data_IF_838164042051
#
_entry.id   IF_838164042051
#
_cell.length_a   1.000
_cell.length_b   1.000
_cell.length_c   1.000
_cell.angle_alpha   90.00
_cell.angle_beta   90.00
_cell.angle_gamma   90.00
#
_symmetry.space_group_name_H-M   'P 1'
#
loop_
_entity.id
_entity.type
_entity.pdbx_description
1 polymer ?
#
# COMPACT_ATOMS: atom_id res chain seq x y z
N UNK A 1 14.96 14.76 -11.84
CA UNK A 1 14.21 13.01 -12.37
C UNK A 1 15.03 12.28 -12.18
N UNK A 2 14.34 11.02 -11.21
CA UNK A 2 15.21 9.96 -11.45
C UNK A 2 14.40 9.01 -12.79
N UNK A 3 15.21 8.01 -13.09
CA UNK A 3 14.57 7.04 -13.85
C UNK A 3 14.92 5.65 -13.43
N UNK A 4 13.66 4.76 -13.74
CA UNK A 4 14.08 3.28 -13.22
C UNK A 4 13.95 2.55 -14.12
N UNK A 5 14.15 1.68 -14.44
CA UNK A 5 14.19 0.53 -15.81
C UNK A 5 13.74 -0.91 -15.18
N UNK A 6 12.50 -1.25 -15.30
CA UNK A 6 12.20 -2.77 -14.63
C UNK A 6 12.23 -3.67 -15.51
N UNK A 7 12.57 -4.56 -15.80
CA UNK A 7 12.22 -5.75 -16.20
C UNK A 7 10.86 -6.21 -15.99
N UNK A 8 9.98 -6.59 -17.07
CA UNK A 8 8.20 -7.41 -16.31
C UNK A 8 8.05 -8.11 -17.60
N UNK A 9 7.42 -9.17 -17.40
CA UNK A 9 6.89 -10.11 -18.24
C UNK A 9 6.08 -9.56 -19.64
N UNK A 10 6.20 -10.06 -20.51
CA UNK A 10 5.08 -9.34 -21.62
C UNK A 10 3.87 -9.47 -21.52
N UNK A 11 2.79 -10.95 -20.55
CA UNK A 11 1.96 -10.37 -20.10
C UNK A 11 1.37 -9.42 -19.71
N UNK A 12 2.38 -8.89 -18.67
CA UNK A 12 1.79 -7.84 -17.61
C UNK A 12 2.14 -6.35 -18.62
N UNK A 13 2.79 -6.08 -19.19
CA UNK A 13 3.34 -5.50 -20.38
C UNK A 13 1.83 -5.42 -21.29
N UNK A 14 1.38 -6.20 -21.91
CA UNK A 14 0.43 -6.25 -22.49
C UNK A 14 -1.21 -5.82 -22.06
N UNK A 15 -1.50 -6.64 -20.49
CA UNK A 15 -2.36 -6.15 -19.76
C UNK A 15 -2.54 -4.80 -19.46
N UNK A 16 -1.45 -4.00 -18.81
CA UNK A 16 -1.23 -2.17 -18.97
C UNK A 16 -2.03 -1.67 -20.14
N UNK A 17 -1.29 -1.82 -20.98
CA UNK A 17 -1.62 -1.25 -22.72
C UNK A 17 -3.14 -1.64 -22.77
N UNK A 18 -3.67 -2.55 -22.69
CA UNK A 18 -5.20 -2.58 -22.85
C UNK A 18 -6.09 -1.73 -22.16
N UNK A 19 -5.18 -1.66 -20.70
CA UNK A 19 -6.57 -0.78 -19.86
C UNK A 19 -6.28 0.47 -20.03
N UNK A 20 -4.74 0.81 -20.23
CA UNK A 20 -4.73 2.11 -20.80
C UNK A 20 -5.20 2.65 -22.01
N UNK A 21 -5.13 1.98 -23.34
CA UNK A 21 -5.78 2.40 -24.43
C UNK A 21 -7.62 1.88 -24.27
N UNK A 22 -8.13 1.34 -23.14
CA UNK A 22 -9.63 1.52 -23.00
C UNK A 22 -9.65 2.33 -22.31
N UNK A 23 -9.26 3.47 -20.90
CA UNK A 23 -9.52 4.32 -20.56
C UNK A 23 -8.64 5.73 -20.80
N UNK A 24 -8.33 5.54 -21.67
CA UNK A 24 -7.16 6.53 -22.20
C UNK A 24 -6.47 7.50 -21.45
N UNK A 25 -5.78 6.24 -20.83
CA UNK A 25 -4.40 6.67 -19.62
C UNK A 25 -3.63 6.55 -19.89
N UNK A 26 -2.65 7.33 -19.83
CA UNK A 26 -0.83 6.76 -20.38
C UNK A 26 -0.68 6.20 -19.00
N UNK A 27 0.05 4.84 -19.91
CA UNK A 27 0.74 3.74 -19.29
C UNK A 27 1.60 4.44 -18.53
N UNK A 28 2.58 5.02 -18.79
CA UNK A 28 4.13 5.29 -17.60
C UNK A 28 3.26 5.82 -16.54
N UNK A 29 2.07 6.88 -16.72
CA UNK A 29 1.92 7.29 -15.27
C UNK A 29 0.88 6.39 -14.27
N UNK A 30 0.45 5.14 -15.00
CA UNK A 30 -0.25 4.06 -14.38
C UNK A 30 0.63 3.25 -13.73
N UNK A 31 1.78 2.53 -14.20
CA UNK A 31 3.39 2.32 -13.85
C UNK A 31 3.74 3.04 -12.18
N UNK A 32 3.79 4.62 -12.90
CA UNK A 32 4.27 5.32 -11.66
C UNK A 32 3.64 4.74 -10.40
N UNK A 33 1.88 5.65 -10.37
CA UNK A 33 1.03 5.46 -9.69
C UNK A 33 1.10 3.99 -9.20
N UNK A 34 0.68 2.91 -9.73
CA UNK A 34 1.27 1.47 -9.00
C UNK A 34 2.39 1.51 -7.92
N UNK A 35 3.77 2.28 -8.33
CA UNK A 35 5.13 1.94 -7.14
C UNK A 35 4.36 2.97 -6.08
N UNK A 36 3.62 4.05 -6.48
CA UNK A 36 3.63 4.90 -5.28
C UNK A 36 2.51 4.45 -4.53
N UNK A 37 1.39 3.63 -4.94
CA UNK A 37 0.67 2.79 -3.98
C UNK A 37 1.32 1.77 -3.44
N UNK A 38 2.05 1.04 -3.52
CA UNK A 38 3.05 0.22 -3.45
C UNK A 38 3.70 0.44 -1.93
N UNK A 39 4.68 1.81 -2.67
CA UNK A 39 5.97 2.14 -1.51
C UNK A 39 4.66 2.72 -0.21
N UNK A 40 3.83 2.82 -0.34
CA UNK A 40 3.28 3.85 1.06
C UNK A 40 2.61 2.34 1.66
N UNK A 41 1.90 1.69 0.84
CA UNK A 41 1.56 0.03 1.44
C UNK A 41 3.57 -0.73 2.65
N UNK A 42 4.29 -0.56 1.79
CA UNK A 42 5.58 -0.84 2.18
C UNK A 42 5.87 0.16 3.60
N UNK A 43 5.63 1.30 3.22
CA UNK A 43 6.24 1.93 4.31
C UNK A 43 5.07 1.84 5.89
N UNK A 44 4.04 1.35 5.43
CA UNK A 44 3.26 1.38 6.41
C UNK A 44 3.24 -0.03 7.26
N UNK A 45 3.22 -1.32 6.03
CA UNK A 45 3.50 -2.23 7.19
C UNK A 45 4.93 -2.12 7.58
N UNK A 46 6.05 -1.56 7.68
CA UNK A 46 7.45 -1.91 7.98
C UNK A 46 6.79 -0.53 9.28
N UNK A 47 6.53 0.57 9.21
CA UNK A 47 6.42 1.39 10.87
C UNK A 47 5.21 0.52 11.73
N UNK A 48 4.09 -0.17 11.18
CA UNK A 48 3.74 -1.02 12.20
C UNK A 48 4.54 -2.47 12.90
N UNK A 49 5.12 -2.84 12.03
CA UNK A 49 6.18 -4.03 12.11
C UNK A 49 7.40 -3.68 13.49
N UNK A 50 7.73 -2.35 13.01
CA UNK A 50 8.79 -1.84 13.79
C UNK A 50 7.86 -1.11 14.89
N UNK A 51 7.12 -0.63 15.58
CA UNK A 51 6.27 -0.57 16.15
C UNK A 51 5.91 -2.05 17.39
N UNK A 52 5.47 -2.76 16.83
CA UNK A 52 5.61 -4.21 17.23
C UNK A 52 7.06 -5.07 17.62
N UNK A 53 8.05 -4.96 17.48
CA UNK A 53 8.94 -5.07 18.09
C UNK A 53 9.11 -5.35 19.39
N UNK A 54 8.97 -4.08 19.69
CA UNK A 54 8.92 -3.86 21.42
C UNK A 54 7.07 -4.17 22.13
N UNK A 55 7.69 -4.75 23.26
CA UNK A 55 6.26 -5.87 23.93
C UNK A 55 5.95 -4.01 24.52
N UNK A 56 4.17 -4.15 24.15
CA UNK A 56 3.16 -3.11 24.99
C UNK A 56 3.16 -3.73 26.05
N UNK A 57 2.58 -2.63 26.79
CA UNK A 57 1.64 -2.97 28.11
C UNK A 57 0.04 -3.33 27.13
N UNK A 58 -0.58 -4.77 27.90
CA UNK A 58 -1.76 -4.80 27.46
C UNK A 58 -2.77 -3.66 28.09
N UNK A 59 -3.71 -3.74 27.27
CA UNK A 59 -4.80 -2.81 27.44
C UNK A 59 -6.26 -3.81 27.63
N UNK A 60 -7.10 -3.96 29.30
CA UNK A 60 -8.08 -4.64 29.27
C UNK A 60 -9.28 -4.48 27.98
N UNK A 61 -9.80 -5.54 27.60
CA UNK A 61 -11.08 -5.15 26.66
C UNK A 61 -11.90 -3.84 27.00
N UNK A 62 -12.73 -4.05 27.97
CA UNK A 62 -13.93 -3.69 29.07
C UNK A 62 -13.06 -1.80 28.63
N UNK A 63 -11.65 -1.63 29.14
CA UNK A 63 -11.23 -0.34 29.01
C UNK A 63 -11.14 0.45 27.20
N UNK A 64 -10.83 -0.84 26.35
CA UNK A 64 -10.50 -0.26 25.09
C UNK A 64 -11.74 -0.05 24.32
N UNK A 65 -13.04 -0.49 24.72
CA UNK A 65 -14.64 -0.47 24.24
C UNK A 65 -14.87 0.55 25.04
N UNK A 66 -14.55 1.07 26.05
CA UNK A 66 -14.80 2.66 26.45
C UNK A 66 -14.42 3.33 25.89
N UNK A 67 -13.09 3.21 25.94
CA UNK A 67 -12.03 4.59 25.03
C UNK A 67 -12.92 4.77 23.58
N UNK A 68 -13.46 3.53 23.13
CA UNK A 68 -13.88 3.72 21.71
C UNK A 68 -14.79 3.76 21.64
N UNK A 69 -16.07 4.29 22.24
CA UNK A 69 -17.57 4.43 22.83
C UNK A 69 -17.95 3.30 22.16
N UNK A 70 -17.48 2.11 22.13
CA UNK A 70 -18.71 1.07 21.82
C UNK A 70 -19.17 0.09 23.35
N UNK A 71 -18.72 1.02 24.34
CA UNK A 71 -19.60 0.52 25.81
C UNK A 71 -19.48 1.88 26.52
N UNK A 72 -20.33 1.80 27.46
CA UNK A 72 -20.84 2.55 28.59
C UNK A 72 -19.84 3.05 29.49
#
# INVERSE_FOLDING_TARGET
MANVNIRIDDEIEVRWEKIAKAHGLDRNDMFREAIIEKLEELEDLYAAEARLKESFKPVPNDQVWKELGLAD
#
